data_IF_731177526395
#
_entry.id   IF_731177526395
#
_cell.length_a   1.000
_cell.length_b   1.000
_cell.length_c   1.000
_cell.angle_alpha   90.00
_cell.angle_beta   90.00
_cell.angle_gamma   90.00
#
_symmetry.space_group_name_H-M   'P 1'
#
loop_
_entity.id
_entity.type
_entity.pdbx_description
1 polymer ?
#
# COMPACT_ATOMS: atom_id res chain seq x y z
N UNK A 1 16.08 1.61 9.79
CA UNK A 1 16.33 0.97 8.19
C UNK A 1 15.77 -0.61 8.25
N UNK A 2 15.25 -0.91 9.31
CA UNK A 2 13.67 -2.25 9.19
C UNK A 2 13.23 -1.97 7.91
N UNK A 3 12.54 -0.89 8.18
CA UNK A 3 10.90 -1.06 6.99
C UNK A 3 11.74 -1.02 5.50
N UNK A 4 12.98 -0.37 5.11
CA UNK A 4 13.11 0.14 4.01
C UNK A 4 14.07 -1.74 3.69
N UNK A 5 14.46 -1.95 4.43
CA UNK A 5 14.79 -3.86 3.59
C UNK A 5 13.40 -4.73 3.66
N UNK A 6 12.39 -4.10 4.51
CA UNK A 6 11.46 -5.01 3.74
C UNK A 6 10.92 -4.28 2.70
N UNK A 7 10.65 -3.41 2.52
CA UNK A 7 10.31 -2.75 1.34
C UNK A 7 11.04 -3.34 -0.15
N UNK A 8 12.35 -3.42 -0.06
CA UNK A 8 13.52 -4.00 -1.05
C UNK A 8 12.94 -5.41 -1.36
N UNK A 9 12.94 -5.94 -0.13
CA UNK A 9 12.89 -7.88 -0.39
C UNK A 9 11.42 -8.22 -0.66
N UNK A 10 10.58 -7.32 -0.30
CA UNK A 10 9.03 -7.45 -0.64
C UNK A 10 8.73 -7.02 -2.19
N UNK A 11 9.36 -5.85 -2.24
CA UNK A 11 9.38 -5.81 -4.01
C UNK A 11 10.08 -7.13 -4.44
N UNK A 12 11.29 -7.49 -4.45
CA UNK A 12 11.49 -8.72 -5.55
C UNK A 12 10.15 -10.11 -5.34
N UNK A 13 9.96 -10.26 -3.68
CA UNK A 13 9.66 -11.30 -3.70
C UNK A 13 7.88 -11.70 -4.34
N UNK A 14 7.55 -10.27 -4.20
CA UNK A 14 6.24 -10.11 -4.85
C UNK A 14 5.98 -9.62 -6.36
N UNK A 15 7.10 -9.54 -6.64
CA UNK A 15 7.18 -8.96 -8.60
C UNK A 15 7.09 -10.79 -8.58
N UNK A 16 8.24 -11.31 -8.47
CA UNK A 16 8.20 -12.49 -9.09
C UNK A 16 7.20 -13.42 -8.87
N UNK A 17 6.44 -13.37 -7.38
CA UNK A 17 5.06 -14.41 -7.38
C UNK A 17 4.24 -14.02 -8.08
N UNK A 18 4.05 -12.75 -8.57
CA UNK A 18 2.75 -12.07 -9.74
C UNK A 18 2.82 -12.55 -10.64
N UNK A 19 4.22 -13.01 -11.35
CA UNK A 19 4.26 -13.72 -12.35
C UNK A 19 3.73 -14.97 -12.73
N UNK A 20 4.21 -15.88 -11.25
CA UNK A 20 3.54 -17.01 -11.17
C UNK A 20 2.03 -17.20 -10.70
N UNK A 21 1.75 -16.42 -10.01
CA UNK A 21 0.23 -16.31 -9.56
C UNK A 21 -1.14 -15.63 -9.99
N UNK A 22 -0.22 -14.59 -10.75
CA UNK A 22 -1.28 -13.43 -11.58
C UNK A 22 -1.25 -12.28 -10.18
N UNK A 23 -1.09 -11.22 -11.00
CA UNK A 23 -1.41 -9.77 -10.21
C UNK A 23 -1.95 -9.22 -9.52
N UNK A 24 -3.77 -9.83 -9.15
CA UNK A 24 -5.09 -9.83 -8.76
C UNK A 24 -4.80 -10.62 -7.26
N UNK A 25 -4.07 -11.57 -7.66
CA UNK A 25 -3.74 -12.64 -6.38
C UNK A 25 -2.57 -11.86 -5.69
N UNK A 26 -1.44 -11.86 -6.44
CA UNK A 26 -0.47 -11.17 -5.48
C UNK A 26 -0.81 -9.86 -4.69
N UNK A 27 -1.79 -8.98 -5.59
CA UNK A 27 -1.95 -7.78 -4.71
C UNK A 27 -2.98 -8.15 -3.82
N UNK A 28 -3.98 -8.13 -3.60
CA UNK A 28 -4.95 -8.80 -3.18
C UNK A 28 -4.39 -9.68 -1.56
N UNK A 29 -3.21 -10.63 -1.43
CA UNK A 29 -2.70 -11.87 -0.96
C UNK A 29 -1.51 -10.63 0.08
N UNK A 30 -1.02 -9.80 -0.60
CA UNK A 30 0.32 -8.95 -0.32
C UNK A 30 -0.55 -7.64 0.67
N UNK A 31 -1.42 -7.13 0.28
CA UNK A 31 -2.83 -6.03 0.96
C UNK A 31 -3.22 -6.54 1.93
N UNK A 32 -3.64 -8.02 2.42
CA UNK A 32 -3.91 -8.32 3.19
C UNK A 32 -3.08 -9.02 4.56
N UNK A 33 -1.90 -9.33 4.10
CA UNK A 33 -0.80 -9.39 4.89
C UNK A 33 -0.43 -8.47 6.00
N UNK A 34 -0.37 -7.37 4.99
CA UNK A 34 0.03 -5.92 5.19
C UNK A 34 -0.81 -5.48 6.36
N UNK A 35 -2.02 -5.51 6.18
CA UNK A 35 -3.01 -4.90 7.37
C UNK A 35 -2.85 -6.46 8.37
N UNK A 36 -3.01 -7.35 8.34
CA UNK A 36 -2.43 -8.55 9.66
C UNK A 36 -1.23 -8.44 10.04
N UNK A 37 -0.27 -8.15 9.46
CA UNK A 37 0.83 -7.67 10.48
C UNK A 37 1.04 -6.00 10.98
N UNK A 38 0.52 -5.26 10.34
CA UNK A 38 -0.12 -4.14 11.14
C UNK A 38 -0.70 -4.05 12.65
N UNK A 39 -1.79 -4.86 12.39
CA UNK A 39 -2.57 -5.23 13.80
C UNK A 39 -1.13 -5.59 14.73
N UNK A 40 -0.86 -6.44 14.46
CA UNK A 40 0.15 -7.03 15.51
C UNK A 40 1.15 -6.17 15.45
N UNK A 41 1.77 -5.42 14.58
CA UNK A 41 2.95 -4.38 14.93
C UNK A 41 2.71 -3.42 15.70
N UNK A 42 1.29 -3.03 15.98
CA UNK A 42 0.37 -2.06 16.98
C UNK A 42 0.53 -2.43 18.05
N UNK A 43 0.16 -3.88 18.37
CA UNK A 43 0.18 -4.13 19.90
C UNK A 43 1.78 -4.62 20.81
N UNK A 44 3.28 -4.69 20.00
CA UNK A 44 4.11 -4.54 20.60
C UNK A 44 4.26 -3.89 21.95
N UNK A 45 4.74 -4.63 22.89
CA UNK A 45 5.24 -3.92 23.85
C UNK A 45 6.67 -3.49 23.97
N UNK A 46 7.36 -4.56 23.00
CA UNK A 46 9.00 -4.11 22.86
C UNK A 46 9.30 -3.27 21.53
N UNK A 47 10.24 -1.99 21.44
CA UNK A 47 10.99 -1.71 20.12
C UNK A 47 10.93 -2.63 19.47
N UNK A 48 12.32 -3.79 20.27
CA UNK A 48 12.95 -5.08 18.92
C UNK A 48 11.99 -5.92 18.13
N UNK A 49 10.52 -6.13 18.90
CA UNK A 49 9.71 -6.95 18.44
C UNK A 49 8.96 -6.13 17.27
N UNK A 50 8.33 -4.62 17.32
CA UNK A 50 7.86 -3.76 16.88
C UNK A 50 8.38 -3.69 15.52
N UNK A 51 10.24 -3.47 15.68
CA UNK A 51 10.93 -3.11 14.75
C UNK A 51 11.02 -4.21 13.38
N UNK A 52 10.89 -5.65 14.06
CA UNK A 52 11.08 -6.54 13.20
C UNK A 52 9.78 -7.12 12.47
N UNK A 53 8.52 -6.51 13.10
CA UNK A 53 6.97 -6.91 12.42
C UNK A 53 6.96 -5.22 11.26
N UNK A 54 7.75 -4.41 11.85
CA UNK A 54 7.96 -3.17 10.87
C UNK A 54 8.53 -3.67 9.70
N UNK A 55 9.81 -4.56 9.82
CA UNK A 55 10.26 -5.06 8.14
C UNK A 55 9.69 -6.07 7.71
N UNK A 56 8.38 -6.54 8.20
CA UNK A 56 7.70 -7.75 7.91
C UNK A 56 6.54 -7.18 6.93
N UNK A 57 5.58 -6.29 7.84
CA UNK A 57 4.69 -5.72 7.17
C UNK A 57 5.31 -4.81 5.86
N UNK A 58 6.49 -3.80 6.07
CA UNK A 58 6.89 -3.34 4.65
C UNK A 58 6.96 -4.01 3.60
N UNK A 59 7.36 -5.64 3.63
CA UNK A 59 7.88 -6.32 2.52
C UNK A 59 6.44 -6.53 1.58
N UNK A 60 5.27 -6.40 2.23
CA UNK A 60 4.19 -6.69 2.12
C UNK A 60 3.51 -4.92 1.49
N UNK A 61 3.25 -4.27 2.12
CA UNK A 61 3.75 -3.08 1.18
C UNK A 61 4.90 -2.72 0.25
N UNK A 62 6.42 -2.81 0.03
CA UNK A 62 6.87 -3.18 -0.96
C UNK A 62 6.50 -3.43 -2.61
N UNK A 63 5.68 -5.35 -2.28
CA UNK A 63 5.19 -5.62 -3.20
C UNK A 63 3.33 -4.85 -3.66
N UNK A 64 2.87 -4.45 -2.95
CA UNK A 64 1.99 -3.13 -3.30
C UNK A 64 2.55 -2.15 -3.96
N UNK A 65 3.74 -1.48 -3.88
CA UNK A 65 3.66 -0.39 -4.65
C UNK A 65 4.33 -0.84 -6.25
N UNK A 66 5.22 -2.00 -6.66
CA UNK A 66 5.36 -2.57 -7.74
C UNK A 66 3.90 -3.15 -7.97
N UNK A 67 3.76 -3.49 -7.70
CA UNK A 67 1.97 -4.49 -8.50
C UNK A 67 1.25 -3.39 -8.78
N UNK A 68 0.64 -2.07 -8.38
CA UNK A 68 -0.06 -1.02 -8.32
C UNK A 68 0.33 -0.17 -9.66
N UNK A 69 1.45 -0.01 -9.88
CA UNK A 69 1.92 0.74 -11.19
C UNK A 69 2.04 -0.23 -12.27
N UNK A 70 2.44 -1.74 -12.20
CA UNK A 70 2.37 -2.50 -13.01
C UNK A 70 1.32 -3.07 -13.59
N UNK A 71 -0.05 -3.39 -12.42
CA UNK A 71 -1.40 -3.44 -12.79
C UNK A 71 -1.76 -2.52 -13.86
N UNK A 72 -1.91 -1.28 -13.31
CA UNK A 72 -2.56 0.07 -13.96
C UNK A 72 -2.03 0.11 -15.21
N UNK A 73 -0.34 0.24 -15.77
CA UNK A 73 0.06 0.02 -17.00
C UNK A 73 -0.23 -1.00 -18.00
N UNK A 74 -1.08 -2.45 -17.62
CA UNK A 74 -1.61 -3.13 -18.18
C UNK A 74 -2.67 -2.55 -18.72
N UNK A 75 -3.87 -2.56 -18.12
CA UNK A 75 -4.78 -2.16 -18.63
C UNK A 75 -4.72 -0.84 -19.49
N UNK A 76 -3.94 0.41 -19.62
CA UNK A 76 -3.86 1.40 -20.07
C UNK A 76 -3.01 1.42 -21.03
N UNK A 77 -3.72 2.22 -22.39
CA UNK A 77 -2.66 2.32 -23.46
C UNK A 77 -1.76 3.37 -23.21
N UNK A 78 -0.65 3.42 -23.94
CA UNK A 78 0.64 4.12 -23.87
C UNK A 78 -0.27 5.56 -23.78
N UNK A 79 -0.65 6.00 -24.70
CA UNK A 79 -0.67 7.42 -24.61
C UNK A 79 -1.35 8.36 -23.19
N UNK A 80 -2.17 7.18 -22.19
CA UNK A 80 -2.43 7.70 -21.32
C UNK A 80 -1.75 7.32 -20.15
N UNK A 81 -0.37 6.90 -20.13
CA UNK A 81 0.66 6.43 -19.22
C UNK A 81 0.67 7.70 -18.24
N UNK A 82 0.50 8.83 -18.17
CA UNK A 82 0.40 10.01 -17.60
C UNK A 82 -0.33 9.94 -16.36
N UNK A 83 -1.80 8.85 -16.21
CA UNK A 83 -2.38 8.37 -15.05
C UNK A 83 -1.40 7.77 -13.85
N UNK A 84 -0.52 7.32 -14.34
CA UNK A 84 0.52 6.75 -13.35
C UNK A 84 1.14 7.86 -12.56
N UNK A 85 1.09 8.93 -12.78
CA UNK A 85 1.47 10.37 -11.92
C UNK A 85 0.37 10.66 -11.16
N UNK A 86 -1.13 10.43 -11.53
CA UNK A 86 -1.78 10.82 -10.78
C UNK A 86 -1.78 9.90 -9.62
N UNK A 87 -1.75 7.93 -9.61
CA UNK A 87 -1.22 7.07 -8.61
C UNK A 87 -0.33 7.89 -7.94
N UNK A 88 0.48 8.68 -8.40
CA UNK A 88 1.71 9.27 -7.12
C UNK A 88 1.43 10.05 -5.88
N UNK A 89 0.15 11.04 -6.52
CA UNK A 89 -0.55 12.04 -5.44
C UNK A 89 -1.29 11.36 -4.27
N UNK A 90 -1.92 10.11 -5.24
CA UNK A 90 -2.77 9.43 -4.07
C UNK A 90 -1.42 9.24 -2.91
N UNK A 91 0.05 8.60 -3.43
CA UNK A 91 0.88 8.31 -2.06
C UNK A 91 1.40 9.81 -1.59
N UNK A 92 1.38 11.04 -2.29
CA UNK A 92 1.70 12.10 -1.39
C UNK A 92 0.78 12.57 -0.07
N UNK A 93 -0.76 12.36 -0.72
CA UNK A 93 -2.08 12.55 0.26
C UNK A 93 -1.19 11.56 1.54
N UNK A 94 -1.40 10.69 1.52
CA UNK A 94 -0.97 9.55 2.23
C UNK A 94 0.22 10.10 3.39
N UNK A 95 1.51 10.80 2.43
CA UNK A 95 2.72 11.12 3.38
C UNK A 95 2.39 12.58 4.17
N UNK A 96 1.39 13.15 3.14
CA UNK A 96 0.68 14.84 3.85
C UNK A 96 -0.45 14.05 5.48
N UNK A 97 -0.99 13.17 5.52
CA UNK A 97 -1.81 13.29 6.37
C UNK A 97 -0.69 12.17 7.23
N UNK A 98 -0.07 11.20 7.26
CA UNK A 98 0.98 10.64 8.22
C UNK A 98 1.78 12.04 9.26
N UNK A 99 2.22 12.96 8.28
CA UNK A 99 2.95 14.21 8.55
C UNK A 99 2.54 15.17 9.35
N UNK A 100 1.15 15.56 9.51
CA UNK A 100 0.14 16.18 10.45
C UNK A 100 0.31 15.40 11.40
N UNK A 101 -0.41 14.49 11.41
CA UNK A 101 -0.57 13.36 12.32
C UNK A 101 0.34 13.21 13.35
N UNK A 102 2.01 13.03 12.80
CA UNK A 102 3.32 13.14 13.08
C UNK A 102 3.27 14.60 13.97
N UNK A 103 2.99 15.66 14.01
CA UNK A 103 2.87 17.09 14.22
C UNK A 103 2.15 16.89 15.16
N UNK A 104 0.77 16.54 15.27
CA UNK A 104 0.12 16.64 16.50
C UNK A 104 0.47 15.71 17.56
N UNK A 105 1.09 14.25 17.07
CA UNK A 105 1.28 13.40 18.45
C UNK A 105 2.71 13.83 18.83
N UNK A 106 3.89 14.22 18.33
CA UNK A 106 5.25 14.13 18.47
C UNK A 106 4.99 15.86 19.17
N UNK A 107 4.69 16.88 18.96
CA UNK A 107 4.91 18.08 19.95
C UNK A 107 4.21 17.57 21.09
N UNK A 108 3.29 17.22 21.41
CA UNK A 108 2.46 17.13 22.37
C UNK A 108 2.99 15.86 23.20
N UNK A 109 2.93 14.93 22.76
CA UNK A 109 3.59 13.71 23.26
C UNK A 109 4.97 12.71 23.17
N UNK A 110 5.58 14.08 22.97
CA UNK A 110 7.62 13.64 23.42
C UNK A 110 8.13 14.00 24.46
N UNK A 111 9.30 13.34 24.58
CA UNK A 111 9.92 14.43 25.86
C UNK A 111 10.99 15.21 24.92
N UNK A 112 11.80 16.24 25.66
CA UNK A 112 12.96 17.26 24.50
C UNK A 112 14.18 15.79 24.76
N UNK A 113 14.81 16.12 23.19
CA UNK A 113 16.24 15.33 23.55
C UNK A 113 17.02 15.14 24.66
N UNK A 114 17.45 16.21 25.43
CA UNK A 114 17.66 15.77 26.69
C UNK A 114 17.43 15.34 28.14
N UNK A 115 16.45 15.31 27.62
CA UNK A 115 15.49 15.22 28.84
C UNK A 115 15.80 13.71 29.51
N UNK A 116 15.96 13.35 31.08
CA UNK A 116 16.26 12.59 32.00
C UNK A 116 15.06 11.51 32.09
N UNK A 117 15.55 10.27 32.45
CA UNK A 117 13.79 9.85 33.07
C UNK A 117 13.17 10.78 34.21
N UNK A 118 14.22 11.07 35.29
CA UNK A 118 13.86 12.32 36.13
C UNK A 118 13.06 13.31 35.87
N UNK A 119 13.32 13.97 34.25
CA UNK A 119 12.78 14.95 34.03
C UNK A 119 11.21 14.63 33.28
N UNK A 120 11.22 13.66 32.27
CA UNK A 120 9.76 12.82 31.65
C UNK A 120 10.12 11.66 32.03
N UNK A 121 8.96 11.20 32.11
CA UNK A 121 8.81 9.65 32.52
C UNK A 121 8.54 8.92 31.03
N UNK A 122 8.50 7.60 31.05
CA UNK A 122 8.28 6.50 30.49
C UNK A 122 6.61 6.70 29.82
N UNK A 123 5.49 7.57 30.61
CA UNK A 123 4.71 7.68 29.71
C UNK A 123 4.18 8.64 29.34
N UNK A 124 5.43 9.85 29.47
CA UNK A 124 5.23 11.27 28.61
C UNK A 124 5.74 10.88 27.24
N UNK A 125 6.81 9.71 26.92
CA UNK A 125 7.03 9.51 25.95
C UNK A 125 6.36 8.62 24.50
N UNK A 126 5.34 8.66 24.68
CA UNK A 126 4.51 7.98 23.71
C UNK A 126 3.53 8.20 22.85
N UNK A 127 4.16 9.24 22.62
CA UNK A 127 3.63 9.77 20.96
C UNK A 127 4.11 8.73 19.94
N UNK A 128 5.30 8.54 19.53
CA UNK A 128 5.22 7.55 18.55
C UNK A 128 4.23 6.37 18.38
N UNK A 129 3.78 5.92 19.51
CA UNK A 129 3.08 4.60 19.99
C UNK A 129 1.87 5.31 19.33
N UNK A 130 1.07 6.62 20.04
CA UNK A 130 -0.10 6.47 19.74
C UNK A 130 0.06 7.13 17.96
N UNK A 131 0.81 7.90 17.48
CA UNK A 131 1.29 7.66 15.81
C UNK A 131 1.24 7.07 15.50
N UNK A 132 2.35 5.82 15.26
CA UNK A 132 1.73 4.56 14.69
C UNK A 132 0.58 3.71 14.97
N UNK A 133 -0.17 3.51 16.29
CA UNK A 133 -1.55 3.35 16.42
C UNK A 133 -2.45 3.77 15.30
N UNK A 134 -2.93 5.58 15.67
CA UNK A 134 -3.33 6.25 14.88
C UNK A 134 -3.67 5.93 13.00
N UNK A 135 -2.07 5.70 12.33
CA UNK A 135 -1.55 5.72 11.33
C UNK A 135 -2.13 4.21 10.75
N UNK A 136 -2.06 3.37 11.58
CA UNK A 136 -2.30 1.97 11.55
C UNK A 136 -3.83 1.93 11.35
N UNK A 137 -4.39 2.30 11.88
CA UNK A 137 -6.07 2.26 12.35
C UNK A 137 -6.64 2.40 10.80
N UNK A 138 -6.09 3.94 10.63
CA UNK A 138 -6.80 4.20 9.21
C UNK A 138 -6.46 3.78 8.38
N UNK A 139 -4.97 3.45 7.84
CA UNK A 139 -4.74 2.17 6.65
C UNK A 139 -5.25 1.19 6.96
N UNK A 140 -5.77 0.58 8.02
CA UNK A 140 -6.71 -0.25 7.80
C UNK A 140 -7.95 -0.39 7.31
N UNK A 141 -8.71 0.98 8.22
CA UNK A 141 -9.89 0.90 7.57
C UNK A 141 -9.92 1.32 6.21
N UNK A 142 -9.26 2.08 5.24
CA UNK A 142 -8.62 1.98 4.17
C UNK A 142 -8.60 0.75 3.65
N UNK A 143 -7.57 0.01 3.41
CA UNK A 143 -7.68 -1.01 3.27
C UNK A 143 -8.51 -2.43 3.40
N UNK A 144 -9.22 -2.05 4.30
CA UNK A 144 -10.51 -3.36 4.92
C UNK A 144 -11.51 -2.86 3.36
N UNK A 145 -11.66 -1.70 3.69
CA UNK A 145 -13.08 -1.07 2.48
C UNK A 145 -12.29 -1.32 1.20
N UNK A 146 -10.65 -0.87 1.11
CA UNK A 146 -10.65 -1.36 -0.73
C UNK A 146 -10.82 -2.68 -0.77
N UNK A 147 -10.53 -4.01 0.00
CA UNK A 147 -10.60 -5.21 -0.19
C UNK A 147 -11.99 -5.41 -0.41
N UNK A 148 -12.44 -5.20 0.08
CA UNK A 148 -14.64 -5.02 0.53
C UNK A 148 -15.08 -4.07 -0.80
N UNK A 149 -14.42 -3.18 -1.59
CA UNK A 149 -15.26 -2.80 -2.24
C UNK A 149 -14.23 -2.45 -3.81
N UNK A 150 -13.59 -2.77 -3.88
CA UNK A 150 -12.91 -2.34 -5.13
C UNK A 150 -12.42 -3.72 -5.96
N UNK A 151 -13.38 -4.20 -6.79
CA UNK A 151 -13.50 -5.87 -7.48
C UNK A 151 -12.70 -5.44 -8.42
N UNK A 152 -10.93 -6.16 -8.61
CA UNK A 152 -10.17 -5.99 -9.55
C UNK A 152 -10.12 -7.32 -10.41
N UNK A 153 -9.97 -7.27 -11.62
CA UNK A 153 -10.02 -8.00 -12.53
C UNK A 153 -8.58 -8.69 -12.96
N UNK A 154 -8.48 -9.62 -13.42
CA UNK A 154 -7.05 -10.09 -13.57
C UNK A 154 -6.60 -9.60 -14.87
N UNK A 155 -5.12 -9.03 -14.72
CA UNK A 155 -4.00 -8.81 -15.75
C UNK A 155 -4.66 -9.16 -17.52
N UNK A 156 -4.90 -9.01 -18.40
CA UNK A 156 -5.14 -9.53 -19.20
C UNK A 156 -3.88 -10.05 -19.91
N UNK A 157 -2.74 -9.45 -20.04
CA UNK A 157 -1.52 -10.59 -19.88
C UNK A 157 -1.27 -11.80 -19.38
N UNK A 158 -1.16 -11.38 -18.16
CA UNK A 158 -1.10 -13.26 -17.38
C UNK A 158 -2.46 -13.81 -18.08
N UNK A 159 -3.54 -13.61 -18.35
CA UNK A 159 -4.44 -14.23 -19.10
C UNK A 159 -4.51 -15.11 -19.99
N UNK A 160 -3.91 -14.04 -20.87
CA UNK A 160 -3.37 -14.62 -22.31
C UNK A 160 -2.38 -16.07 -21.89
N UNK A 161 -1.12 -15.56 -20.90
CA UNK A 161 -0.33 -16.21 -21.19
C UNK A 161 -0.75 -18.07 -20.56
N UNK A 162 -2.45 -18.17 -19.70
CA UNK A 162 -2.59 -19.38 -19.46
C UNK A 162 -3.89 -19.65 -20.20
N UNK A 163 -3.96 -19.39 -21.43
CA UNK A 163 -4.72 -19.71 -22.62
C UNK A 163 -6.06 -18.83 -22.43
N UNK A 164 -6.47 -18.02 -21.44
CA UNK A 164 -7.38 -17.23 -21.40
C UNK A 164 -8.14 -15.89 -22.52
N UNK A 165 -8.20 -16.45 -23.87
CA UNK A 165 -8.21 -15.74 -24.67
C UNK A 165 -9.40 -14.90 -24.21
N UNK A 166 -10.60 -15.80 -24.74
CA UNK A 166 -12.01 -15.35 -24.72
C UNK A 166 -12.60 -14.21 -23.22
N UNK A 167 -12.09 -14.47 -22.06
CA UNK A 167 -12.21 -13.45 -20.88
C UNK A 167 -11.84 -12.44 -21.14
N UNK A 168 -10.33 -12.04 -21.92
CA UNK A 168 -9.70 -10.95 -22.44
C UNK A 168 -10.17 -10.18 -22.69
N UNK A 169 -10.85 -10.84 -24.36
CA UNK A 169 -11.25 -10.10 -25.29
C UNK A 169 -12.92 -9.69 -24.55
N UNK A 170 -13.59 -10.13 -23.81
CA UNK A 170 -14.52 -9.96 -23.05
C UNK A 170 -14.51 -8.69 -21.85
N UNK A 171 -13.11 -8.76 -21.43
CA UNK A 171 -12.79 -7.33 -20.35
C UNK A 171 -12.63 -6.41 -21.11
N UNK A 172 -11.32 -6.46 -22.55
CA UNK A 172 -10.99 -5.74 -23.22
C UNK A 172 -12.33 -4.52 -23.94
N UNK A 173 -13.32 -5.58 -24.42
CA UNK A 173 -14.43 -4.90 -24.95
C UNK A 173 -15.48 -3.72 -23.57
N UNK A 174 -15.18 -4.14 -22.37
CA UNK A 174 -16.35 -3.88 -21.57
C UNK A 174 -15.26 -2.64 -21.37
N UNK A 175 -14.10 -2.90 -21.55
CA UNK A 175 -12.98 -1.29 -21.10
C UNK A 175 -13.06 -0.54 -22.33
N UNK A 176 -12.80 -0.79 -23.42
CA UNK A 176 -12.83 -0.64 -24.78
C UNK A 176 -14.87 0.49 -24.81
N UNK A 177 -15.56 -0.23 -24.30
CA UNK A 177 -16.67 1.05 -24.36
C UNK A 177 -16.71 2.16 -23.63
N UNK A 178 -16.25 1.80 -22.09
CA UNK A 178 -16.05 3.00 -21.33
C UNK A 178 -14.57 4.06 -22.03
N UNK A 179 -13.97 3.54 -22.58
CA UNK A 179 -12.63 4.34 -23.11
C UNK A 179 -13.26 5.11 -24.17
N UNK A 180 -14.20 4.93 -25.52
CA UNK A 180 -14.40 5.44 -26.44
C UNK A 180 -15.79 6.70 -26.08
N UNK A 181 -16.37 6.22 -24.74
CA UNK A 181 -17.34 7.09 -24.29
C UNK A 181 -17.01 8.68 -23.85
N UNK A 182 -15.70 8.36 -23.30
CA UNK A 182 -14.64 9.40 -22.57
C UNK A 182 -14.00 10.08 -23.91
N UNK A 183 -14.13 9.63 -25.08
CA UNK A 183 -13.33 10.14 -26.06
C UNK A 183 -13.91 10.90 -26.81
N UNK A 184 -15.54 10.67 -27.19
CA UNK A 184 -16.56 11.88 -27.64
C UNK A 184 -17.32 12.97 -26.81
N UNK A 185 -16.37 12.84 -25.58
CA UNK A 185 -17.02 14.20 -24.44
C UNK A 185 -15.85 15.66 -24.73
N UNK A 186 -14.74 15.35 -25.97
CA UNK A 186 -13.56 15.94 -26.23
C UNK A 186 -13.75 16.47 -28.01
N UNK A 187 -14.69 16.62 -28.20
CA UNK A 187 -15.08 17.74 -29.22
C UNK A 187 -16.17 18.39 -29.46
#
# INVERSE_FOLDING_TARGET
>A
MASQIGLLVGAGLWGFSADVIGRKLAFNTSLFSCVVLVIIASGMPSYISFASLVALYSAGAGGNYILDATNLLEFLPTSHAWLVTLMAVRWAVGYMMIGFLAWGFMSNFSCAPKATPATCSTSDNMGWRYLHFTCSALVQLLALAWLAFVKMVQAPRWRIAQNGDEEVIQTLNNISIYGSEASFTHT
#
